data_IF_319595361694
#
_entry.id   IF_319595361694
#
_cell.length_a   1.000
_cell.length_b   1.000
_cell.length_c   1.000
_cell.angle_alpha   90.00
_cell.angle_beta   90.00
_cell.angle_gamma   90.00
#
_symmetry.space_group_name_H-M   'P 1'
#
loop_
_entity.id
_entity.type
_entity.pdbx_description
1 polymer ?
#
# COMPACT_ATOMS: atom_id res chain seq x y z
N UNK A 1 -8.48 30.01 24.04
CA UNK A 1 -7.49 29.02 24.45
C UNK A 1 -7.44 27.90 24.29
N UNK A 2 -8.27 27.15 25.39
CA UNK A 2 -8.14 26.06 25.79
C UNK A 2 -9.00 25.12 24.65
N UNK A 3 -9.42 24.88 23.41
CA UNK A 3 -10.31 24.58 22.58
C UNK A 3 -9.27 24.51 21.31
N UNK A 4 -8.24 25.65 21.35
CA UNK A 4 -7.45 25.27 20.27
C UNK A 4 -6.30 24.29 20.59
N UNK A 5 -5.56 24.40 22.16
CA UNK A 5 -5.07 23.30 21.88
C UNK A 5 -5.35 22.04 22.55
N UNK A 6 -6.37 22.13 22.69
CA UNK A 6 -6.96 20.79 23.03
C UNK A 6 -6.83 19.43 21.72
N UNK A 7 -6.50 18.08 21.92
CA UNK A 7 -6.12 17.12 20.97
C UNK A 7 -7.18 15.92 21.08
N UNK A 8 -8.10 16.43 22.01
CA UNK A 8 -9.06 14.79 22.71
C UNK A 8 -9.83 14.27 21.07
N UNK A 9 -10.14 15.38 20.50
CA UNK A 9 -10.70 15.13 19.33
C UNK A 9 -10.30 13.85 18.42
N UNK A 10 -9.19 14.09 18.33
CA UNK A 10 -8.14 13.12 17.17
C UNK A 10 -7.26 12.09 18.05
N UNK A 11 -6.55 12.80 19.03
CA UNK A 11 -5.60 12.06 19.83
C UNK A 11 -6.36 10.27 20.18
N UNK A 12 -7.80 10.80 21.36
CA UNK A 12 -8.57 9.40 21.83
C UNK A 12 -8.45 7.99 20.59
N UNK A 13 -7.88 9.04 19.31
CA UNK A 13 -7.40 7.25 18.31
C UNK A 13 -6.57 6.54 18.96
N UNK A 14 -5.72 6.73 19.99
CA UNK A 14 -4.39 5.82 20.52
C UNK A 14 -4.57 5.08 21.43
N UNK A 15 -5.44 5.95 22.04
CA UNK A 15 -5.65 5.11 24.06
C UNK A 15 -5.89 4.17 23.98
N UNK A 16 -5.72 3.06 22.79
CA UNK A 16 -5.57 2.08 23.90
C UNK A 16 -3.44 1.82 24.06
N UNK A 17 -3.05 2.56 22.75
CA UNK A 17 -1.21 2.38 23.37
C UNK A 17 -1.27 3.35 24.12
N UNK A 18 -2.01 4.65 24.65
CA UNK A 18 -1.64 5.52 25.90
C UNK A 18 -1.93 4.61 27.10
N UNK A 19 -2.64 3.93 26.88
CA UNK A 19 -2.85 2.97 28.17
C UNK A 19 -1.58 1.52 28.41
N UNK A 20 -1.57 0.67 27.01
CA UNK A 20 -0.37 0.00 27.09
C UNK A 20 0.78 0.34 27.62
N UNK A 21 1.35 1.73 27.14
CA UNK A 21 2.01 2.33 27.19
C UNK A 21 2.27 2.68 29.06
N UNK A 22 1.34 3.25 29.51
CA UNK A 22 1.04 3.44 31.03
C UNK A 22 1.69 2.25 31.63
N UNK A 23 1.17 0.84 31.25
CA UNK A 23 1.11 -0.15 31.92
C UNK A 23 2.36 -0.70 31.98
N UNK A 24 3.05 -0.42 30.69
CA UNK A 24 4.56 -1.18 30.59
C UNK A 24 5.19 0.10 31.41
N UNK A 25 5.20 0.72 31.61
CA UNK A 25 6.29 2.34 32.53
C UNK A 25 5.27 1.93 33.70
N UNK A 26 4.48 1.83 34.26
CA UNK A 26 4.14 1.22 35.62
C UNK A 26 5.08 -0.31 35.98
N UNK A 27 4.87 -1.07 35.50
CA UNK A 27 5.48 -2.80 35.61
C UNK A 27 6.98 -2.17 35.87
N UNK A 28 7.57 -1.45 34.69
CA UNK A 28 8.91 -0.72 35.12
C UNK A 28 9.45 -0.34 36.17
N UNK A 29 8.66 0.66 36.38
CA UNK A 29 8.30 1.49 38.24
C UNK A 29 8.34 0.53 39.20
N UNK A 30 7.26 -0.40 39.38
CA UNK A 30 7.57 -1.65 40.26
C UNK A 30 8.73 -2.42 39.93
N UNK A 31 9.42 -2.75 39.19
CA UNK A 31 10.48 -3.70 38.73
C UNK A 31 11.72 -2.91 39.92
N UNK A 32 11.95 -1.52 39.21
CA UNK A 32 12.89 -0.61 39.76
C UNK A 32 12.67 -0.50 41.32
N UNK A 33 11.48 -0.54 41.94
CA UNK A 33 10.89 -0.65 43.59
C UNK A 33 10.39 0.91 43.56
N UNK A 34 10.54 1.54 42.33
CA UNK A 34 10.32 3.54 42.84
C UNK A 34 8.51 2.86 43.29
N UNK A 35 7.29 1.99 43.00
CA UNK A 35 6.57 1.80 43.19
C UNK A 35 6.36 0.60 43.83
N UNK A 36 5.50 0.27 45.17
CA UNK A 36 5.50 -0.70 45.91
C UNK A 36 4.54 -1.79 45.06
N UNK A 37 5.15 -3.42 44.82
CA UNK A 37 4.49 -4.38 44.46
C UNK A 37 3.01 -4.00 43.89
N UNK A 38 2.13 -3.62 45.28
CA UNK A 38 0.61 -3.70 45.34
C UNK A 38 0.32 -2.22 44.45
N UNK A 39 1.05 -1.15 44.76
CA UNK A 39 0.58 0.06 43.99
C UNK A 39 0.64 -0.10 42.00
N UNK A 40 1.97 -1.39 41.84
CA UNK A 40 1.87 -1.31 40.60
C UNK A 40 0.83 -2.07 39.90
N UNK A 41 0.56 -3.28 41.04
CA UNK A 41 -0.59 -3.93 40.75
C UNK A 41 -2.01 -3.26 40.77
N UNK A 42 -2.22 -2.52 41.34
CA UNK A 42 -3.46 -2.06 41.67
C UNK A 42 -3.65 -0.60 40.32
N UNK A 43 -2.42 -0.50 39.74
CA UNK A 43 -2.50 0.74 38.45
C UNK A 43 -2.57 -0.17 37.24
N UNK A 44 -1.47 -1.49 37.52
CA UNK A 44 -1.95 -2.12 36.17
C UNK A 44 -3.55 -2.63 35.89
N UNK A 45 -4.10 -2.93 37.28
CA UNK A 45 -5.15 -3.43 36.75
C UNK A 45 -6.46 -2.89 36.26
N UNK A 46 -6.79 -1.46 37.08
CA UNK A 46 -7.29 -0.08 36.92
C UNK A 46 -6.99 0.36 35.50
N UNK A 47 -6.35 0.31 34.95
CA UNK A 47 -5.58 0.90 33.35
C UNK A 47 -6.48 -0.35 32.01
N UNK A 48 -6.12 -1.51 32.79
CA UNK A 48 -7.03 -2.69 31.94
C UNK A 48 -8.23 -2.57 32.22
N UNK A 49 -8.86 -2.13 33.10
CA UNK A 49 -10.17 -1.70 33.40
C UNK A 49 -11.22 -0.75 32.67
N UNK A 50 -10.29 0.67 32.79
CA UNK A 50 -10.40 1.54 32.14
C UNK A 50 -10.38 1.27 30.30
N UNK A 51 -9.60 0.77 30.19
CA UNK A 51 -9.82 0.19 28.85
C UNK A 51 -10.97 -0.48 28.34
N UNK A 52 -11.19 -1.52 28.67
CA UNK A 52 -12.55 -2.63 28.51
C UNK A 52 -13.50 -1.50 28.79
N UNK A 53 -13.58 -0.80 29.81
CA UNK A 53 -14.80 -0.14 30.04
C UNK A 53 -15.35 1.30 28.70
N UNK A 54 -14.02 1.59 28.26
CA UNK A 54 -13.68 2.20 26.89
C UNK A 54 -14.02 1.75 25.62
N UNK A 55 -13.51 0.08 25.43
CA UNK A 55 -14.29 -0.48 23.81
C UNK A 55 -15.69 -0.67 24.48
N UNK A 56 -16.04 -1.00 25.49
CA UNK A 56 -17.64 -1.18 25.73
C UNK A 56 -18.19 -0.33 25.55
N UNK A 57 -17.80 0.90 25.99
CA UNK A 57 -18.79 2.25 25.67
C UNK A 57 -19.12 2.45 26.85
N UNK A 58 -18.86 1.38 27.97
CA UNK A 58 -19.86 1.74 29.63
C UNK A 58 -18.63 3.40 30.18
N UNK A 59 -17.44 3.32 29.33
CA UNK A 59 -16.74 5.13 29.33
C UNK A 59 -16.45 5.89 28.23
N UNK A 60 -17.30 7.00 28.15
CA UNK A 60 -16.72 7.50 26.93
C UNK A 60 -15.99 8.50 27.51
N UNK A 61 -15.42 8.64 25.90
CA UNK A 61 -14.25 10.16 26.08
C UNK A 61 -14.85 11.17 25.56
N UNK A 62 -14.35 12.30 26.55
CA UNK A 62 -15.65 13.58 26.22
C UNK A 62 -14.43 14.58 26.20
N UNK A 63 -14.84 15.33 25.73
CA UNK A 63 -14.09 17.03 25.10
C UNK A 63 -13.72 17.67 26.42
N UNK A 64 -14.42 17.02 27.42
CA UNK A 64 -13.82 18.07 28.75
C UNK A 64 -12.24 17.97 29.28
N UNK A 65 -11.59 17.06 28.64
CA UNK A 65 -9.96 16.87 28.95
C UNK A 65 -9.26 17.33 27.78
N UNK A 66 -8.33 17.88 28.21
CA UNK A 66 -7.40 18.69 26.79
C UNK A 66 -6.70 17.47 26.03
N UNK A 67 -6.25 15.94 26.35
CA UNK A 67 -5.71 15.28 25.61
C UNK A 67 -6.21 13.89 26.33
N UNK A 68 -6.18 12.60 25.26
CA UNK A 68 -6.16 11.45 25.63
C UNK A 68 -5.72 10.77 26.91
N UNK A 69 -4.17 11.78 27.39
CA UNK A 69 -3.84 11.41 28.39
C UNK A 69 -4.25 11.66 29.69
N UNK A 70 -4.36 12.91 29.71
CA UNK A 70 -5.17 13.69 30.86
C UNK A 70 -6.61 12.79 31.43
N UNK A 71 -7.74 11.93 30.07
CA UNK A 71 -8.58 11.69 30.02
C UNK A 71 -8.31 10.18 31.06
N UNK A 72 -7.27 9.68 31.03
CA UNK A 72 -7.14 8.13 31.05
C UNK A 72 -6.04 8.45 32.65
N UNK A 73 -5.52 9.53 32.82
CA UNK A 73 -5.06 9.67 34.20
C UNK A 73 -5.73 10.21 35.59
N UNK A 74 -7.10 10.90 35.05
CA UNK A 74 -7.93 11.67 35.73
C UNK A 74 -9.15 10.13 36.69
N UNK A 75 -9.44 9.56 35.23
CA UNK A 75 -10.21 8.65 35.50
C UNK A 75 -9.95 7.33 36.58
N UNK A 76 -8.11 7.27 36.22
CA UNK A 76 -7.14 6.69 36.77
C UNK A 76 -7.25 7.24 38.91
N UNK A 77 -6.87 8.37 38.75
CA UNK A 77 -6.99 8.84 39.90
C UNK A 77 -8.40 8.78 40.74
N UNK A 78 -9.36 9.38 39.91
CA UNK A 78 -10.70 9.31 40.48
C UNK A 78 -11.00 7.52 40.51
N UNK A 79 -10.50 6.43 40.64
CA UNK A 79 -10.59 5.24 41.26
C UNK A 79 -9.88 4.87 42.28
N UNK A 80 -8.66 5.71 41.79
CA UNK A 80 -7.50 5.09 42.83
C UNK A 80 -6.88 6.22 44.34
N UNK A 81 -7.09 7.16 43.79
CA UNK A 81 -6.88 8.86 44.65
C UNK A 81 -5.52 8.75 44.40
N UNK A 82 -4.69 8.63 45.49
CA UNK A 82 -3.15 9.32 45.73
C UNK A 82 -2.52 7.79 44.91
N UNK A 83 -2.58 6.92 44.96
CA UNK A 83 -2.29 6.05 43.79
C UNK A 83 -1.70 5.85 42.76
N UNK A 84 -3.37 6.68 42.23
CA UNK A 84 -3.37 6.97 40.68
C UNK A 84 -2.42 8.22 40.60
N UNK A 85 -2.26 8.65 41.23
CA UNK A 85 -1.19 10.14 41.09
C UNK A 85 0.07 9.75 40.46
N UNK A 86 1.05 8.26 41.25
CA UNK A 86 2.09 8.06 40.80
C UNK A 86 2.08 7.34 39.49
N UNK A 87 1.20 6.94 38.66
CA UNK A 87 1.57 6.69 37.01
C UNK A 87 2.42 7.60 36.64
N UNK A 88 2.74 9.18 36.83
CA UNK A 88 3.57 10.36 36.06
C UNK A 88 5.13 9.94 36.27
N UNK A 89 5.20 9.44 37.32
CA UNK A 89 6.51 8.97 38.07
C UNK A 89 7.60 9.24 36.95
N UNK A 90 8.77 9.89 37.11
CA UNK A 90 9.71 9.86 35.66
C UNK A 90 9.17 9.59 34.42
N UNK A 91 8.21 10.47 34.04
CA UNK A 91 7.70 10.68 32.64
C UNK A 91 7.27 12.13 32.34
N UNK A 92 7.39 12.54 31.28
CA UNK A 92 6.82 13.19 30.49
C UNK A 92 5.56 13.30 29.74
N UNK A 93 4.70 14.33 29.35
CA UNK A 93 3.85 14.32 28.32
C UNK A 93 4.77 14.08 27.34
N UNK A 94 5.68 14.70 27.03
CA UNK A 94 6.64 14.63 25.68
C UNK A 94 7.01 12.91 24.87
N UNK A 95 7.77 12.57 25.91
CA UNK A 95 8.13 11.00 25.80
C UNK A 95 6.71 10.09 26.29
N UNK A 96 5.84 10.44 26.47
CA UNK A 96 4.17 9.53 26.18
C UNK A 96 3.96 9.59 24.89
N UNK A 97 3.75 10.97 24.76
CA UNK A 97 2.91 11.26 23.00
C UNK A 97 4.07 10.49 22.05
N UNK A 98 4.76 10.70 22.10
CA UNK A 98 6.34 10.41 21.32
C UNK A 98 6.30 8.51 20.81
N UNK A 99 5.51 8.02 22.40
CA UNK A 99 5.42 6.37 22.61
C UNK A 99 4.26 6.13 22.05
N UNK A 100 3.17 6.83 21.81
CA UNK A 100 2.06 6.20 21.76
C UNK A 100 1.75 6.86 20.13
N UNK A 101 2.45 7.53 19.55
CA UNK A 101 2.10 8.03 18.42
C UNK A 101 3.27 6.89 17.47
N UNK A 102 4.34 6.61 17.78
CA UNK A 102 5.25 5.28 17.29
C UNK A 102 4.57 3.86 17.71
N UNK A 103 3.80 3.72 18.96
CA UNK A 103 3.02 2.37 19.21
C UNK A 103 2.02 2.29 17.78
N UNK A 104 1.28 3.38 17.92
CA UNK A 104 0.08 3.63 16.86
C UNK A 104 -0.05 2.91 15.33
N UNK A 105 1.27 4.21 14.89
CA UNK A 105 2.11 4.25 13.47
C UNK A 105 2.85 2.66 13.24
N UNK A 106 3.34 2.18 14.33
CA UNK A 106 3.95 1.17 14.18
C UNK A 106 2.60 -0.57 14.01
N UNK A 107 1.36 -0.42 14.43
CA UNK A 107 0.49 -1.01 14.16
C UNK A 107 -0.02 -0.69 12.76
N UNK A 108 0.06 0.35 12.88
CA UNK A 108 -0.62 0.94 11.04
C UNK A 108 -0.30 0.06 9.93
N UNK A 109 1.50 0.37 10.28
CA UNK A 109 2.40 0.13 8.92
C UNK A 109 1.78 -1.79 8.96
N UNK A 110 1.84 -2.39 10.06
CA UNK A 110 1.60 -3.85 9.94
C UNK A 110 0.59 -4.02 9.13
N UNK A 111 -1.15 -3.24 9.19
CA UNK A 111 -2.31 -3.35 9.03
C UNK A 111 -2.01 -3.16 7.73
N UNK A 112 -1.07 -1.86 6.92
CA UNK A 112 -1.39 -1.63 5.80
C UNK A 112 -0.46 -2.78 4.87
N UNK A 113 0.87 -3.44 5.60
CA UNK A 113 1.08 -4.33 4.76
C UNK A 113 0.67 -5.75 4.56
N UNK A 114 -0.61 -6.00 5.85
CA UNK A 114 -1.63 -7.40 5.72
C UNK A 114 -2.48 -6.64 4.45
N UNK A 115 -3.02 -5.46 4.22
CA UNK A 115 -3.94 -5.28 3.26
C UNK A 115 -3.16 -5.43 1.28
N UNK A 116 -1.81 -5.02 1.64
CA UNK A 116 -1.12 -5.14 0.56
C UNK A 116 -0.62 -6.41 0.44
N UNK A 117 -0.53 -7.30 1.04
CA UNK A 117 -0.72 -8.60 0.93
C UNK A 117 -1.77 -9.26 -0.28
N UNK A 118 -3.22 -8.97 0.76
CA UNK A 118 -4.62 -9.38 0.48
C UNK A 118 -4.18 -9.08 -1.35
N UNK A 119 -3.86 -7.82 -1.52
CA UNK A 119 -3.44 -7.39 -2.89
C UNK A 119 -3.21 -8.28 -3.60
N UNK A 120 -2.31 -8.19 -3.52
CA UNK A 120 -0.89 -9.27 -4.17
C UNK A 120 -1.33 -10.75 -4.14
N UNK A 121 -2.13 -11.11 -3.40
CA UNK A 121 -2.82 -12.77 -3.64
C UNK A 121 -3.75 -12.32 -4.61
N UNK A 122 -4.59 -11.40 -4.69
CA UNK A 122 -5.78 -11.22 -6.00
C UNK A 122 -5.03 -11.08 -7.32
N UNK A 123 -3.99 -10.51 -7.07
CA UNK A 123 -3.36 -9.96 -8.50
C UNK A 123 -2.62 -11.44 -8.87
N UNK A 124 -2.26 -11.99 -7.56
CA UNK A 124 -1.37 -13.51 -8.35
C UNK A 124 -2.28 -14.14 -8.44
N UNK A 125 -3.61 -14.35 -8.59
CA UNK A 125 -4.51 -15.35 -8.74
C UNK A 125 -5.06 -14.99 -10.20
N UNK A 126 -5.25 -13.62 -10.69
CA UNK A 126 -5.56 -12.88 -11.81
C UNK A 126 -4.14 -13.51 -12.64
N UNK A 127 -3.25 -13.67 -12.43
CA UNK A 127 -1.92 -13.93 -13.06
C UNK A 127 -2.11 -15.22 -13.55
N UNK A 128 -2.42 -16.35 -12.34
CA UNK A 128 -2.26 -17.41 -12.47
C UNK A 128 -3.66 -18.12 -13.77
N UNK A 129 -4.63 -17.57 -13.93
CA UNK A 129 -5.65 -17.78 -14.55
C UNK A 129 -5.63 -17.42 -15.72
N UNK A 130 -5.11 -16.40 -16.47
CA UNK A 130 -4.74 -15.75 -17.21
C UNK A 130 -3.09 -15.80 -18.13
N UNK A 131 -2.60 -16.66 -17.80
CA UNK A 131 -1.00 -16.85 -18.31
C UNK A 131 -1.10 -16.53 -19.97
N UNK A 132 -2.75 -17.24 -20.73
CA UNK A 132 -2.38 -17.36 -22.19
C UNK A 132 -3.67 -16.17 -22.41
N UNK A 133 -4.27 -15.36 -21.69
CA UNK A 133 -5.55 -14.44 -22.18
C UNK A 133 -4.47 -13.30 -22.90
N UNK A 134 -4.64 -13.38 -24.10
CA UNK A 134 -3.46 -11.95 -25.27
C UNK A 134 -4.07 -11.20 -25.30
N UNK A 135 -3.45 -9.82 -24.78
CA UNK A 135 -4.23 -8.46 -24.88
C UNK A 135 -2.79 -7.74 -25.93
N UNK A 136 -3.39 -6.37 -26.17
CA UNK A 136 -2.17 -5.62 -26.66
C UNK A 136 -1.54 -4.59 -25.36
N UNK A 137 -0.29 -4.70 -25.44
CA UNK A 137 0.25 -4.11 -24.77
C UNK A 137 0.44 -2.46 -25.35
N UNK A 138 0.60 -1.27 -24.18
CA UNK A 138 0.77 0.25 -24.83
C UNK A 138 1.75 0.84 -24.68
N UNK A 139 2.40 1.44 -25.51
CA UNK A 139 2.88 2.40 -24.95
C UNK A 139 2.65 4.06 -25.93
N UNK A 140 2.58 4.93 -25.08
CA UNK A 140 1.89 6.11 -25.26
C UNK A 140 0.49 6.37 -25.68
N UNK A 141 -0.28 5.22 -25.26
CA UNK A 141 -1.39 4.87 -25.31
C UNK A 141 -1.65 4.85 -26.64
N UNK A 142 -0.62 4.32 -27.75
CA UNK A 142 -0.93 3.23 -29.10
C UNK A 142 -0.54 1.76 -28.53
N UNK A 143 -1.08 0.97 -29.38
CA UNK A 143 -0.68 -0.25 -29.53
C UNK A 143 0.56 -0.52 -30.09
N UNK A 144 1.10 -1.46 -29.09
CA UNK A 144 2.80 -1.70 -29.29
C UNK A 144 3.10 -2.92 -29.92
N UNK A 145 2.77 -3.70 -28.95
CA UNK A 145 3.35 -5.44 -29.11
C UNK A 145 2.23 -6.53 -27.87
N UNK A 146 1.71 -7.51 -28.64
CA UNK A 146 0.61 -8.59 -27.98
C UNK A 146 1.97 -8.48 -26.41
N UNK A 147 1.22 -9.10 -25.12
CA UNK A 147 1.47 -9.95 -24.32
C UNK A 147 0.24 -10.69 -23.43
N UNK A 148 0.44 -10.84 -22.29
CA UNK A 148 -0.58 -11.57 -21.65
C UNK A 148 -1.12 -10.24 -20.61
N UNK A 149 -2.36 -10.94 -20.17
CA UNK A 149 -2.98 -10.15 -19.02
C UNK A 149 -1.69 -10.58 -17.99
N UNK A 150 -1.83 -11.96 -17.61
CA UNK A 150 -1.01 -12.00 -16.41
C UNK A 150 0.07 -10.94 -16.72
N UNK A 151 0.83 -10.95 -17.74
CA UNK A 151 2.11 -10.14 -17.85
C UNK A 151 1.75 -8.71 -17.22
N UNK A 152 1.47 -7.77 -18.09
CA UNK A 152 0.19 -7.10 -17.85
C UNK A 152 0.11 -6.36 -15.68
N UNK A 153 -0.87 -7.40 -15.36
CA UNK A 153 -0.73 -7.62 -13.88
C UNK A 153 0.30 -7.60 -13.50
N UNK A 154 1.02 -8.68 -13.94
CA UNK A 154 2.49 -8.96 -13.14
C UNK A 154 3.28 -7.21 -13.06
N UNK A 155 2.94 -6.84 -13.40
CA UNK A 155 3.50 -5.53 -13.60
C UNK A 155 3.33 -4.52 -12.10
N UNK A 156 2.25 -4.85 -12.10
CA UNK A 156 0.97 -4.23 -10.32
C UNK A 156 1.52 -4.36 -9.42
N UNK A 157 1.99 -6.08 -9.65
CA UNK A 157 2.91 -7.35 -8.09
C UNK A 157 3.65 -6.43 -8.18
N UNK A 158 4.45 -6.13 -8.81
CA UNK A 158 5.78 -5.51 -8.42
C UNK A 158 6.05 -4.23 -8.42
N UNK A 159 5.05 -3.15 -8.19
CA UNK A 159 4.85 -2.33 -7.62
C UNK A 159 4.42 -2.35 -6.55
N UNK A 160 3.61 -3.29 -5.86
CA UNK A 160 3.14 -3.29 -4.63
C UNK A 160 3.97 -4.28 -4.00
N UNK A 161 4.74 -5.26 -4.53
CA UNK A 161 5.98 -6.20 -3.56
C UNK A 161 6.84 -4.95 -2.87
N UNK A 162 7.46 -4.08 -4.06
CA UNK A 162 8.14 -3.07 -3.55
C UNK A 162 7.56 -1.75 -2.81
N UNK A 163 6.30 -1.70 -2.71
CA UNK A 163 5.32 -1.38 -1.67
C UNK A 163 5.61 -1.93 -0.06
N UNK A 164 5.71 -3.27 -0.13
CA UNK A 164 5.80 -4.16 1.45
C UNK A 164 7.29 -3.90 1.70
N UNK A 165 8.35 -3.81 1.21
CA UNK A 165 9.55 -3.74 1.19
C UNK A 165 10.02 -2.35 1.95
N UNK A 166 9.08 -1.26 1.67
CA UNK A 166 9.18 -0.22 1.74
C UNK A 166 9.01 -0.04 3.63
N UNK A 167 7.62 -0.76 4.00
CA UNK A 167 6.74 -1.01 5.09
C UNK A 167 7.81 -1.50 5.99
N UNK A 168 8.46 -2.85 5.17
CA UNK A 168 9.59 -3.35 6.01
C UNK A 168 10.56 -2.25 6.36
N UNK A 169 11.25 -2.04 5.60
CA UNK A 169 12.14 -0.61 6.44
C UNK A 169 11.43 -0.13 7.31
N UNK A 170 10.62 0.53 7.10
CA UNK A 170 10.14 1.47 7.93
C UNK A 170 9.77 0.96 9.50
N UNK A 171 9.48 -0.30 9.56
CA UNK A 171 9.16 -0.84 10.52
C UNK A 171 10.15 -1.46 11.36
N UNK A 172 11.31 -1.45 10.47
CA UNK A 172 12.76 -2.17 11.22
C UNK A 172 13.31 -0.51 11.97
N UNK A 173 13.43 0.73 11.04
CA UNK A 173 13.46 1.99 11.58
C UNK A 173 12.99 2.15 12.50
N UNK A 174 11.97 2.34 12.60
CA UNK A 174 10.81 2.64 14.36
C UNK A 174 10.88 2.00 15.50
N UNK A 175 11.31 1.07 15.08
CA UNK A 175 11.34 -0.11 16.33
C UNK A 175 11.68 -0.43 17.74
N UNK A 176 11.89 1.01 18.02
CA UNK A 176 12.99 1.65 19.41
C UNK A 176 12.02 2.45 20.24
N UNK A 177 11.69 2.10 21.47
CA UNK A 177 11.05 2.93 22.19
C UNK A 177 11.92 4.03 22.53
N UNK A 178 10.88 5.18 22.63
CA UNK A 178 11.25 6.48 23.33
C UNK A 178 11.01 6.74 24.65
N UNK A 179 10.17 5.73 24.99
CA UNK A 179 9.89 6.45 26.66
C UNK A 179 10.71 5.92 27.50
N UNK A 180 10.93 7.14 28.55
CA UNK A 180 11.74 7.28 29.62
C UNK A 180 13.08 8.34 28.94
N UNK A 181 12.85 8.88 28.21
CA UNK A 181 13.21 10.12 27.62
C UNK A 181 13.30 11.26 28.49
N UNK A 182 12.10 10.93 29.35
CA UNK A 182 11.27 12.03 29.85
C UNK A 182 10.77 13.68 29.40
N UNK A 183 10.98 14.51 29.23
CA UNK A 183 10.41 15.72 28.73
C UNK A 183 11.27 16.08 27.78
N UNK A 184 13.14 15.90 27.40
CA UNK A 184 14.20 15.92 26.40
C UNK A 184 15.58 15.32 27.34
N UNK A 185 15.61 14.93 28.31
CA UNK A 185 17.36 14.54 29.21
C UNK A 185 16.98 14.01 29.97
N UNK A 186 16.17 12.73 30.12
CA UNK A 186 15.90 11.97 30.57
C UNK A 186 15.57 12.40 32.45
N UNK A 187 15.83 11.66 33.42
CA UNK A 187 15.46 11.29 34.48
C UNK A 187 16.38 11.47 35.35
N UNK A 188 16.08 11.61 36.80
CA UNK A 188 16.99 11.40 37.93
C UNK A 188 16.51 9.92 38.41
N UNK A 189 15.54 9.65 37.89
CA UNK A 189 15.00 8.09 38.49
C UNK A 189 15.85 7.07 37.97
N UNK A 190 16.20 5.82 38.38
CA UNK A 190 16.49 4.59 37.77
C UNK A 190 15.99 4.21 37.22
N UNK A 191 15.33 4.52 35.57
CA UNK A 191 14.53 3.77 35.07
C UNK A 191 15.30 2.60 34.07
N UNK A 192 14.21 1.76 33.86
CA UNK A 192 14.99 0.41 33.22
C UNK A 192 13.73 0.57 31.58
N UNK A 193 15.23 1.28 31.13
CA UNK A 193 14.23 1.79 29.19
C UNK A 193 14.47 0.57 28.65
N UNK A 194 15.69 -0.60 28.94
CA UNK A 194 15.50 -1.79 27.91
C UNK A 194 14.27 -2.87 28.62
N UNK A 195 13.70 -3.02 30.18
CA UNK A 195 12.79 -3.66 30.21
C UNK A 195 11.35 -3.22 29.54
N UNK A 196 11.19 -1.87 30.12
CA UNK A 196 10.16 -1.09 29.23
C UNK A 196 9.98 -1.20 27.64
N UNK A 197 11.08 -1.01 26.52
CA UNK A 197 11.26 -1.42 25.49
C UNK A 197 10.76 -3.02 25.04
N UNK A 198 11.24 -3.77 25.77
CA UNK A 198 10.93 -5.17 25.59
C UNK A 198 9.11 -5.58 26.13
N UNK A 199 9.11 -5.13 26.76
CA UNK A 199 7.51 -5.10 27.27
C UNK A 199 6.67 -4.80 26.17
N UNK A 200 7.03 -3.78 25.64
CA UNK A 200 6.51 -3.25 24.17
C UNK A 200 6.46 -3.93 22.96
N UNK A 201 7.43 -4.73 22.86
CA UNK A 201 8.18 -5.64 21.95
C UNK A 201 8.60 -4.87 21.09
N UNK A 202 9.45 -3.88 21.47
CA UNK A 202 10.90 -2.86 20.78
C UNK A 202 11.84 -3.50 20.83
N UNK A 203 12.75 -3.43 19.78
CA UNK A 203 13.93 -3.92 19.12
C UNK A 203 15.13 -3.31 20.93
N UNK A 204 14.65 -2.03 20.64
CA UNK A 204 15.28 -1.34 22.40
C UNK A 204 15.03 -0.27 22.28
N UNK A 205 15.25 0.72 23.16
CA UNK A 205 15.22 2.15 23.90
C UNK A 205 15.64 3.26 22.69
N UNK A 206 15.62 4.05 22.36
CA UNK A 206 16.46 4.99 21.64
C UNK A 206 17.37 5.87 22.09
N UNK A 207 18.42 6.26 21.64
CA UNK A 207 19.83 6.19 22.27
C UNK A 207 20.26 7.65 22.44
N UNK A 208 19.03 8.49 22.03
CA UNK A 208 19.35 10.03 22.83
C UNK A 208 18.07 10.74 22.83
N UNK A 209 17.89 11.44 24.55
CA UNK A 209 16.35 11.30 24.94
C UNK A 209 15.76 12.20 24.26
N UNK A 210 16.82 13.61 23.94
CA UNK A 210 16.65 14.78 23.24
C UNK A 210 16.05 13.70 21.74
N UNK A 211 16.72 13.67 21.02
CA UNK A 211 15.87 13.08 19.38
C UNK A 211 14.63 12.21 20.10
N UNK A 212 14.74 11.32 20.82
CA UNK A 212 13.76 10.04 21.38
C UNK A 212 12.16 11.31 21.15
N UNK A 213 11.82 12.35 21.56
CA UNK A 213 10.83 13.39 21.75
C UNK A 213 10.89 14.05 20.59
N UNK A 214 11.13 14.24 19.75
CA UNK A 214 11.73 15.27 18.51
C UNK A 214 11.23 14.37 17.20
N UNK A 215 11.53 13.48 17.00
CA UNK A 215 11.59 11.89 16.05
C UNK A 215 10.21 12.21 15.71
N UNK A 216 10.46 12.46 14.06
CA UNK A 216 8.56 12.20 13.16
C UNK A 216 9.08 11.23 12.00
N UNK A 217 10.15 10.94 11.92
CA UNK A 217 10.82 10.05 10.29
C UNK A 217 10.12 9.27 10.36
N UNK A 218 9.70 8.60 10.93
CA UNK A 218 8.53 7.00 10.89
C UNK A 218 7.61 7.57 10.31
N UNK A 219 6.59 8.48 10.70
CA UNK A 219 5.71 9.67 10.32
C UNK A 219 5.78 9.97 8.63
N UNK A 220 6.64 10.46 8.37
CA UNK A 220 7.37 10.81 6.85
C UNK A 220 7.51 9.93 6.31
N UNK A 221 8.00 8.54 6.65
CA UNK A 221 8.28 7.54 6.15
C UNK A 221 7.30 7.08 5.39
N UNK A 222 6.43 6.65 6.53
CA UNK A 222 5.23 6.07 6.87
C UNK A 222 4.13 6.82 5.12
N UNK A 223 4.13 7.99 5.54
CA UNK A 223 3.13 8.89 4.87
C UNK A 223 3.80 8.46 3.14
N UNK A 224 5.05 9.10 3.30
CA UNK A 224 5.50 8.81 1.74
C UNK A 224 5.14 7.27 1.08
N UNK A 225 5.22 6.66 1.63
CA UNK A 225 5.09 4.81 1.07
C UNK A 225 3.59 5.21 0.93
N UNK A 226 2.71 5.64 1.90
CA UNK A 226 1.07 5.61 1.69
C UNK A 226 1.11 6.15 0.26
N UNK A 227 1.95 7.24 0.03
CA UNK A 227 1.91 8.16 -1.22
C UNK A 227 2.45 7.17 -2.08
N UNK A 228 3.20 6.96 -2.12
CA UNK A 228 3.53 5.74 -3.07
C UNK A 228 2.66 4.25 -3.47
N UNK A 229 2.09 4.00 -2.31
CA UNK A 229 0.96 2.86 -2.67
C UNK A 229 -0.21 4.17 -3.76
N UNK A 230 -0.88 4.98 -3.50
CA UNK A 230 -1.65 5.71 -3.66
C UNK A 230 -1.15 5.77 -5.22
N UNK A 231 -0.17 5.75 -5.67
CA UNK A 231 0.78 6.09 -6.96
C UNK A 231 0.04 5.30 -7.89
N UNK A 232 0.73 3.88 -7.15
CA UNK A 232 0.48 2.90 -7.80
C UNK A 232 -0.91 2.17 -7.89
N UNK A 233 -2.30 2.52 -7.13
CA UNK A 233 -3.73 2.19 -7.35
C UNK A 233 -3.44 3.07 -7.71
N UNK A 234 -3.44 4.40 -8.21
CA UNK A 234 -4.28 5.97 -8.68
C UNK A 234 -4.10 5.19 -10.44
N UNK A 235 -2.77 4.90 -11.21
CA UNK A 235 -1.98 4.39 -12.28
C UNK A 235 -2.87 3.34 -12.59
N UNK A 236 -3.27 2.21 -11.92
CA UNK A 236 -3.80 1.00 -11.99
C UNK A 236 -5.42 1.34 -12.14
N UNK A 237 -5.97 2.25 -11.64
CA UNK A 237 -7.29 2.67 -11.61
C UNK A 237 -7.34 3.41 -12.62
N UNK A 238 -6.91 4.53 -13.30
CA UNK A 238 -6.80 4.94 -14.67
C UNK A 238 -6.95 3.91 -15.64
N UNK A 239 -6.02 2.79 -15.57
CA UNK A 239 -5.67 1.30 -16.45
C UNK A 239 -7.48 1.04 -16.43
N UNK A 240 -8.08 0.55 -15.28
CA UNK A 240 -8.97 -0.14 -15.38
C UNK A 240 -10.31 1.14 -15.94
N UNK A 241 -10.33 2.14 -15.35
CA UNK A 241 -11.66 2.86 -16.17
C UNK A 241 -11.35 3.32 -17.65
N UNK A 242 -10.06 3.20 -18.00
CA UNK A 242 -9.64 3.16 -19.64
C UNK A 242 -10.57 1.41 -20.12
N UNK A 243 -10.26 0.41 -19.35
CA UNK A 243 -10.60 -0.49 -19.92
C UNK A 243 -11.95 -0.66 -19.33
N UNK A 244 -12.50 -0.20 -18.87
CA UNK A 244 -14.17 0.04 -18.54
C UNK A 244 -14.69 0.59 -19.62
N UNK A 245 -13.89 1.46 -20.09
CA UNK A 245 -14.92 2.95 -21.15
C UNK A 245 -15.79 1.55 -22.18
N UNK A 246 -16.39 2.15 -22.80
CA UNK A 246 -17.24 1.85 -23.91
C UNK A 246 -16.45 1.64 -25.22
N UNK A 247 -15.41 2.25 -25.20
CA UNK A 247 -14.15 2.06 -26.59
C UNK A 247 -12.97 0.90 -26.46
N UNK A 248 -12.74 0.90 -24.89
CA UNK A 248 -12.13 -0.43 -24.85
C UNK A 248 -12.93 -1.66 -24.49
N UNK A 249 -13.37 -1.43 -23.62
CA UNK A 249 -14.23 -3.05 -22.81
C UNK A 249 -13.54 -4.13 -22.79
N UNK A 250 -12.67 -4.00 -22.65
CA UNK A 250 -11.56 -5.10 -21.78
C UNK A 250 -11.97 -5.24 -20.35
N UNK A 251 -12.73 -4.54 -19.47
CA UNK A 251 -13.41 -5.13 -18.81
C UNK A 251 -14.68 -4.75 -18.60
N UNK A 252 -15.40 -5.69 -17.36
CA UNK A 252 -16.60 -5.32 -16.75
C UNK A 252 -16.71 -5.26 -15.27
N UNK A 253 -17.02 -3.99 -14.71
CA UNK A 253 -16.26 -4.05 -13.37
C UNK A 253 -18.18 -4.40 -12.24
N UNK A 254 -18.02 -5.01 -11.24
CA UNK A 254 -19.27 -5.21 -10.61
C UNK A 254 -20.21 -4.27 -10.16
N UNK A 255 -21.75 -4.92 -10.18
CA UNK A 255 -22.39 -3.80 -9.67
C UNK A 255 -22.23 -3.44 -8.07
N UNK A 256 -21.58 -3.92 -7.32
CA UNK A 256 -21.35 -3.89 -6.20
C UNK A 256 -20.06 -2.13 -5.80
N UNK A 257 -19.38 -2.59 -6.99
CA UNK A 257 -17.99 -1.71 -7.20
C UNK A 257 -18.15 -0.52 -7.75
N UNK A 258 -19.79 -0.10 -8.76
CA UNK A 258 -20.00 0.58 -10.00
C UNK A 258 -21.58 1.25 -9.27
N UNK A 259 -21.54 2.36 -9.96
CA UNK A 259 -22.87 3.11 -9.88
C UNK A 259 -23.50 3.07 -11.29
N UNK A 260 -24.70 2.96 -10.98
CA UNK A 260 -25.57 3.00 -12.11
C UNK A 260 -26.62 4.86 -12.60
N UNK A 261 -26.70 5.07 -13.46
CA UNK A 261 -27.03 6.39 -13.88
C UNK A 261 -28.64 6.25 -13.10
N UNK A 262 -29.40 7.40 -12.70
CA UNK A 262 -30.53 7.80 -12.53
C UNK A 262 -31.25 8.18 -13.62
N UNK A 263 -30.89 8.71 -15.02
CA UNK A 263 -31.63 9.02 -15.72
C UNK A 263 -30.85 7.83 -17.20
N UNK A 264 -29.82 7.45 -17.37
CA UNK A 264 -29.16 6.64 -18.16
C UNK A 264 -29.51 5.05 -17.88
N UNK A 265 -30.32 4.12 -18.00
CA UNK A 265 -30.58 3.01 -17.44
C UNK A 265 -28.73 1.81 -17.79
N UNK A 266 -28.79 2.23 -19.14
CA UNK A 266 -27.25 1.68 -19.33
C UNK A 266 -26.18 2.02 -19.18
N UNK A 267 -25.92 3.44 -18.22
CA UNK A 267 -24.58 3.47 -17.78
C UNK A 267 -24.20 3.16 -16.51
N UNK A 268 -22.84 2.62 -16.30
CA UNK A 268 -22.61 1.99 -15.42
C UNK A 268 -21.14 2.54 -15.18
N UNK A 269 -20.70 3.77 -13.94
CA UNK A 269 -19.68 4.25 -13.62
C UNK A 269 -18.54 3.48 -12.82
N UNK A 270 -17.54 3.40 -13.01
CA UNK A 270 -16.05 2.71 -12.82
C UNK A 270 -16.08 3.99 -11.23
N UNK A 271 -17.18 4.47 -10.65
CA UNK A 271 -16.67 4.91 -9.06
C UNK A 271 -15.85 5.05 -8.34
N UNK A 272 -15.51 3.72 -7.98
CA UNK A 272 -14.65 3.27 -6.88
C UNK A 272 -13.25 3.72 -7.55
N UNK A 273 -13.03 3.26 -8.87
CA UNK A 273 -11.88 3.31 -9.52
C UNK A 273 -11.45 5.09 -9.25
N UNK A 274 -12.54 6.08 -9.46
CA UNK A 274 -12.30 7.49 -10.03
C UNK A 274 -12.31 7.71 -8.12
N UNK A 275 -13.02 7.65 -7.22
CA UNK A 275 -12.74 7.66 -5.95
C UNK A 275 -11.12 7.90 -5.74
N UNK A 276 -10.72 6.25 -5.76
CA UNK A 276 -9.31 6.10 -5.45
C UNK A 276 -8.32 6.68 -6.00
N UNK A 277 -8.63 7.08 -7.17
CA UNK A 277 -7.32 7.82 -8.22
C UNK A 277 -7.53 9.45 -7.40
N UNK A 278 -8.99 10.05 -6.95
CA UNK A 278 -9.33 11.14 -6.59
C UNK A 278 -8.64 11.28 -5.16
N UNK A 279 -8.46 10.43 -4.41
CA UNK A 279 -8.11 10.41 -2.93
C UNK A 279 -6.49 10.58 -3.11
N UNK A 280 -5.98 9.89 -4.48
CA UNK A 280 -4.36 10.00 -3.85
C UNK A 280 -3.83 11.40 -3.66
N UNK A 281 -4.89 12.67 -4.04
CA UNK A 281 -4.22 13.88 -3.82
C UNK A 281 -4.46 14.36 -2.25
N UNK A 282 -5.14 13.75 -1.47
CA UNK A 282 -5.17 13.64 -0.09
C UNK A 282 -4.26 13.39 0.51
N UNK A 283 -3.49 11.90 0.60
CA UNK A 283 -2.60 11.89 1.07
C UNK A 283 -0.88 12.30 0.67
N UNK A 284 -0.95 12.73 -0.98
CA UNK A 284 -0.13 13.45 -0.86
C UNK A 284 -0.12 14.92 -0.13
N UNK A 285 -0.83 15.55 0.15
CA UNK A 285 -1.33 16.78 0.69
C UNK A 285 -0.93 16.31 2.84
N UNK A 286 -1.29 15.57 2.73
CA UNK A 286 -0.64 14.65 4.29
C UNK A 286 1.10 14.69 4.39
N UNK A 287 1.40 14.17 3.33
CA UNK A 287 2.81 14.09 3.90
C UNK A 287 3.78 15.71 3.45
N UNK A 288 2.93 16.19 2.16
CA UNK A 288 3.74 17.67 2.33
C UNK A 288 3.22 18.74 3.22
N UNK A 289 2.29 18.52 4.10
CA UNK A 289 2.05 18.97 5.55
C UNK A 289 3.09 18.35 6.63
N UNK A 290 3.19 17.29 6.90
CA UNK A 290 4.62 16.83 7.71
C UNK A 290 5.89 17.25 7.36
N UNK A 291 6.06 17.24 6.38
CA UNK A 291 7.61 17.66 5.78
C UNK A 291 7.18 19.24 6.24
N UNK A 292 6.28 19.85 5.52
CA UNK A 292 6.43 21.59 5.98
C UNK A 292 6.26 21.63 7.41
N UNK A 293 5.90 21.31 8.53
CA UNK A 293 5.44 20.93 10.01
C UNK A 293 6.84 20.73 10.43
N UNK A 294 8.07 19.76 9.90
CA UNK A 294 9.17 19.72 10.90
C UNK A 294 10.65 20.15 10.20
N UNK A 295 10.08 20.86 9.05
CA UNK A 295 11.21 21.37 8.80
C UNK A 295 12.18 22.61 9.23
N UNK A 296 11.37 23.44 10.07
CA UNK A 296 11.84 24.68 10.52
C UNK A 296 11.85 24.39 12.07
N UNK A 297 11.39 23.39 12.98
CA UNK A 297 11.37 23.59 13.93
C UNK A 297 12.65 23.23 14.96
N UNK A 298 12.91 23.69 16.26
CA UNK A 298 13.92 23.41 16.67
C UNK A 298 13.86 22.22 17.29
N UNK A 299 15.17 21.57 18.23
CA UNK A 299 15.36 20.01 18.73
C UNK A 299 13.97 19.96 19.75
N UNK A 300 13.93 18.79 20.22
CA UNK A 300 13.15 18.17 21.33
C UNK A 300 11.78 18.57 21.15
N UNK A 301 10.78 19.00 21.77
CA UNK A 301 9.25 18.92 21.50
C UNK A 301 9.09 20.42 20.70
N UNK A 302 8.51 20.71 20.21
CA UNK A 302 7.27 22.21 19.82
C UNK A 302 5.79 21.24 19.79
N UNK A 303 5.01 22.72 20.26
CA UNK A 303 3.47 22.45 19.70
C UNK A 303 3.49 21.87 18.16
N UNK A 304 4.10 23.11 17.26
CA UNK A 304 3.97 22.74 16.12
C UNK A 304 3.87 20.99 15.82
N UNK A 305 4.41 20.26 16.65
CA UNK A 305 4.29 18.46 16.89
C UNK A 305 2.72 18.27 16.84
N UNK A 306 1.86 18.58 17.34
CA UNK A 306 1.04 17.72 17.39
C UNK A 306 0.18 18.40 16.11
N UNK A 307 0.57 18.63 14.98
CA UNK A 307 0.05 18.41 13.83
C UNK A 307 0.43 17.32 13.20
N UNK A 308 1.14 16.54 13.50
CA UNK A 308 1.35 15.01 13.14
C UNK A 308 0.48 13.93 13.23
N UNK A 309 -0.78 14.34 13.84
CA UNK A 309 -1.73 13.39 14.03
C UNK A 309 -2.89 13.51 12.88
N UNK A 310 -3.86 14.46 12.72
CA UNK A 310 -4.69 14.45 12.27
C UNK A 310 -4.75 14.02 11.01
N UNK A 311 -3.67 14.64 9.94
CA UNK A 311 -3.25 14.00 8.42
C UNK A 311 -2.75 12.91 8.87
N UNK A 312 -2.23 12.49 9.37
CA UNK A 312 -1.32 10.57 9.23
C UNK A 312 -2.81 10.09 9.38
N UNK A 313 -3.47 10.07 10.62
CA UNK A 313 -5.20 9.45 10.73
C UNK A 313 -5.83 9.46 9.70
N UNK A 314 -5.66 10.52 8.80
CA UNK A 314 -6.53 10.72 7.95
C UNK A 314 -6.13 10.12 6.54
N UNK A 315 -4.82 10.35 6.53
CA UNK A 315 -3.85 9.33 5.03
C UNK A 315 -4.11 7.90 5.71
N UNK A 316 -4.15 7.28 6.78
CA UNK A 316 -4.18 6.04 7.10
C UNK A 316 -5.40 5.30 6.78
N UNK A 317 -6.25 6.02 7.23
CA UNK A 317 -7.97 5.56 6.84
C UNK A 317 -8.38 5.39 5.67
N UNK A 318 -7.69 6.50 4.93
CA UNK A 318 -7.85 6.86 3.53
C UNK A 318 -7.36 5.53 2.53
N UNK A 319 -6.08 5.38 2.97
CA UNK A 319 -5.22 4.02 2.17
C UNK A 319 -5.69 3.01 2.42
N UNK A 320 -5.96 2.78 3.88
CA UNK A 320 -6.61 1.11 4.02
C UNK A 320 -8.05 1.30 3.24
N UNK A 321 -8.87 2.15 3.60
CA UNK A 321 -9.96 2.25 2.58
C UNK A 321 -10.15 2.06 1.03
N UNK A 322 -9.25 2.30 0.59
CA UNK A 322 -8.64 2.60 -0.92
C UNK A 322 -8.38 1.22 -1.23
N UNK A 323 -7.16 0.68 -0.33
CA UNK A 323 -6.66 -1.42 -0.60
C UNK A 323 -7.81 -2.00 -0.77
N UNK A 324 -8.79 -1.90 0.70
CA UNK A 324 -9.46 -3.23 0.98
C UNK A 324 -10.85 -3.07 -0.48
N UNK A 325 -11.45 -1.55 -0.60
CA UNK A 325 -12.31 -1.83 -2.08
C UNK A 325 -11.93 -1.94 -3.13
N UNK A 326 -10.54 -1.91 -3.50
CA UNK A 326 -9.96 -1.97 -4.62
C UNK A 326 -9.29 -3.49 -4.65
N UNK A 327 -9.09 -3.76 -4.10
CA UNK A 327 -8.90 -5.34 -3.74
C UNK A 327 -10.01 -5.99 -4.02
N UNK A 328 -11.54 -5.38 -3.22
CA UNK A 328 -12.40 -6.26 -3.52
C UNK A 328 -13.22 -6.06 -4.85
N UNK A 329 -13.03 -5.01 -5.73
CA UNK A 329 -13.04 -4.56 -7.04
C UNK A 329 -13.08 -5.44 -7.61
N UNK A 330 -10.99 -5.59 -8.05
CA UNK A 330 -10.70 -6.08 -8.76
C UNK A 330 -10.83 -7.99 -8.59
N UNK A 331 -11.55 -8.18 -7.65
CA UNK A 331 -11.36 -10.05 -7.62
C UNK A 331 -12.72 -10.12 -7.64
N UNK A 332 -13.51 -9.46 -7.99
CA UNK A 332 -14.86 -9.22 -8.79
C UNK A 332 -14.99 -9.43 -10.28
N UNK A 333 -13.73 -8.11 -10.83
CA UNK A 333 -13.83 -7.87 -12.07
C UNK A 333 -14.05 -8.86 -13.24
N UNK A 334 -14.59 -8.93 -13.88
CA UNK A 334 -14.70 -9.87 -15.32
C UNK A 334 -13.76 -9.25 -16.51
N UNK A 335 -13.07 -10.34 -17.62
CA UNK A 335 -12.30 -9.81 -18.15
C UNK A 335 -12.45 -10.57 -19.51
N UNK A 336 -12.92 -9.19 -20.51
CA UNK A 336 -13.54 -10.01 -21.88
C UNK A 336 -12.42 -10.58 -22.80
N UNK A 337 -12.02 -11.37 -22.46
CA UNK A 337 -10.60 -12.03 -23.24
C UNK A 337 -10.90 -12.23 -25.09
N UNK A 338 -11.99 -12.07 -25.38
CA UNK A 338 -12.11 -11.96 -27.11
C UNK A 338 -11.85 -10.89 -27.33
N UNK A 339 -12.07 -9.76 -26.62
CA UNK A 339 -12.56 -8.13 -26.85
C UNK A 339 -10.82 -7.55 -26.91
N UNK A 340 -10.02 -8.29 -25.96
CA UNK A 340 -8.55 -8.25 -25.82
C UNK A 340 -7.62 -8.52 -27.04
N UNK A 341 -7.84 -9.99 -27.24
CA UNK A 341 -6.99 -10.44 -28.10
C UNK A 341 -7.62 -9.99 -29.58
N UNK A 342 -9.09 -10.08 -30.18
CA UNK A 342 -8.87 -8.96 -31.01
C UNK A 342 -8.61 -7.90 -31.27
N UNK A 343 -8.37 -7.12 -30.40
CA UNK A 343 -7.93 -5.72 -30.27
C UNK A 343 -6.13 -5.42 -30.79
N UNK A 344 -5.61 -7.03 -29.56
CA UNK A 344 -4.24 -7.11 -29.65
C UNK A 344 -4.24 -7.08 -32.01
N UNK A 345 -4.62 -8.12 -32.27
CA UNK A 345 -4.74 -8.31 -33.97
C UNK A 345 -5.19 -7.24 -34.59
N UNK A 346 -6.07 -6.66 -34.66
CA UNK A 346 -6.33 -5.37 -35.07
C UNK A 346 -4.79 -3.94 -34.79
N UNK A 347 -4.77 -4.27 -34.11
CA UNK A 347 -3.05 -3.19 -33.77
C UNK A 347 -2.55 -3.64 -34.36
N UNK A 348 -2.00 -4.20 -35.22
CA UNK A 348 -0.89 -4.59 -36.03
C UNK A 348 -0.07 -4.84 -35.03
N UNK A 349 0.15 -5.28 -33.61
CA UNK A 349 0.98 -5.46 -32.44
C UNK A 349 1.53 -6.72 -33.12
N UNK A 350 1.85 -7.60 -34.09
CA UNK A 350 2.43 -8.17 -34.41
C UNK A 350 3.67 -8.05 -35.78
N UNK A 351 3.51 -6.31 -36.19
CA UNK A 351 4.54 -6.41 -37.13
C UNK A 351 5.79 -6.09 -36.86
N UNK A 352 6.01 -6.60 -35.75
CA UNK A 352 7.47 -6.67 -35.14
C UNK A 352 8.04 -7.79 -35.56
N UNK A 353 7.30 -8.64 -35.17
CA UNK A 353 7.36 -10.01 -35.80
C UNK A 353 7.53 -10.73 -37.12
N UNK A 354 6.73 -9.77 -37.98
CA UNK A 354 6.92 -10.04 -39.41
C UNK A 354 8.14 -9.30 -39.62
N UNK A 355 8.71 -8.18 -39.44
CA UNK A 355 9.78 -7.85 -39.86
C UNK A 355 11.38 -8.89 -39.31
N UNK A 356 11.06 -9.51 -38.40
CA UNK A 356 11.95 -10.37 -37.13
C UNK A 356 11.80 -11.62 -38.15
N UNK A 357 10.42 -12.17 -38.92
CA UNK A 357 10.60 -13.05 -39.59
C UNK A 357 11.90 -13.02 -41.02
N UNK A 358 11.12 -11.45 -41.74
CA UNK A 358 12.33 -11.36 -43.10
C UNK A 358 13.84 -10.85 -42.06
N UNK A 359 13.90 -11.05 -41.26
CA UNK A 359 15.52 -10.25 -40.66
C UNK A 359 15.87 -12.03 -40.79
N UNK A 360 15.24 -12.84 -40.47
CA UNK A 360 16.30 -14.68 -40.25
C UNK A 360 16.17 -15.04 -41.66
N UNK A 361 15.07 -14.35 -42.56
CA UNK A 361 15.46 -14.98 -43.84
C UNK A 361 16.36 -14.02 -44.82
N UNK A 362 17.40 -13.70 -44.23
CA UNK A 362 18.31 -12.34 -44.27
C UNK A 362 18.43 -11.30 -45.36
N UNK A 363 17.21 -10.44 -45.59
CA UNK A 363 16.62 -9.41 -45.16
C UNK A 363 17.82 -8.26 -44.02
N UNK A 364 18.28 -7.38 -44.43
CA UNK A 364 18.60 -6.56 -43.61
C UNK A 364 17.57 -5.33 -42.08
N UNK A 365 17.74 -5.49 -41.24
CA UNK A 365 16.78 -5.08 -40.34
C UNK A 365 16.17 -3.31 -41.14
N UNK A 366 16.59 -2.62 -41.67
CA UNK A 366 16.10 -1.51 -41.76
C UNK A 366 15.47 -1.87 -43.27
N UNK A 367 15.53 -2.57 -44.17
CA UNK A 367 14.85 -2.92 -45.32
C UNK A 367 13.42 -3.64 -44.47
N UNK A 368 13.62 -4.99 -44.16
CA UNK A 368 12.41 -5.45 -43.33
C UNK A 368 11.69 -4.61 -42.66
N UNK A 369 11.85 -3.49 -41.77
CA UNK A 369 10.99 -2.93 -41.01
C UNK A 369 10.45 -1.43 -42.28
N UNK A 370 10.87 -1.53 -43.72
CA UNK A 370 10.31 -0.26 -44.61
C UNK A 370 9.23 -1.50 -44.84
N UNK A 371 9.54 -3.05 -45.40
CA UNK A 371 8.68 -3.72 -45.98
C UNK A 371 7.54 -4.07 -45.26
N UNK A 372 7.56 -3.99 -43.69
CA UNK A 372 6.73 -4.09 -42.76
C UNK A 372 5.90 -2.37 -42.24
N UNK A 373 6.27 -1.52 -43.34
CA UNK A 373 5.78 -0.75 -42.80
C UNK A 373 5.12 -0.07 -43.83
N UNK A 374 4.87 -0.71 -45.06
CA UNK A 374 4.26 -0.97 -46.41
C UNK A 374 2.92 -1.85 -46.42
N UNK A 375 3.35 -3.38 -45.19
CA UNK A 375 2.02 -4.20 -45.03
C UNK A 375 1.37 -3.38 -44.21
N UNK A 376 1.81 -2.71 -43.46
CA UNK A 376 0.35 -1.85 -42.65
C UNK A 376 -0.13 -1.21 -43.30
N UNK A 377 0.90 -0.12 -43.96
CA UNK A 377 0.03 0.60 -44.95
C UNK A 377 -1.11 0.06 -45.82
N UNK A 378 -0.72 -1.00 -46.80
CA UNK A 378 -2.06 -2.12 -47.13
C UNK A 378 -2.99 -2.27 -46.10
N UNK A 379 -2.66 -2.72 -44.95
CA UNK A 379 -3.86 -3.66 -44.49
C UNK A 379 -4.79 -2.20 -43.50
N UNK A 380 -4.13 -1.03 -43.07
CA UNK A 380 -5.12 0.32 -42.96
C UNK A 380 -6.05 0.48 -44.37
N UNK A 381 -5.91 0.31 -45.23
CA UNK A 381 -6.43 0.87 -46.30
C UNK A 381 -7.67 -0.09 -46.87
N UNK A 382 -7.24 -1.33 -46.43
CA UNK A 382 -7.95 -2.19 -46.62
C UNK A 382 -9.07 -2.69 -45.43
N UNK A 383 -8.66 -2.56 -44.29
CA UNK A 383 -9.36 -2.69 -43.02
C UNK A 383 -9.14 -4.14 -42.85
N UNK A 384 -8.23 -4.58 -42.66
CA UNK A 384 -7.86 -6.08 -42.50
C UNK A 384 -6.63 -5.98 -41.57
N UNK A 385 -6.37 -7.27 -40.92
CA UNK A 385 -5.36 -7.04 -40.41
C UNK A 385 -4.28 -8.21 -41.31
N UNK A 386 -2.61 -8.15 -40.71
CA UNK A 386 -2.06 -8.26 -41.78
C UNK A 386 -1.88 -9.90 -42.14
N UNK A 387 -1.91 -11.00 -41.00
CA UNK A 387 -2.49 -12.37 -41.16
C UNK A 387 -3.62 -12.82 -41.82
N UNK A 388 -4.68 -11.77 -42.28
CA UNK A 388 -5.82 -11.41 -43.46
C UNK A 388 -5.18 -11.64 -44.61
N UNK A 389 -4.23 -11.36 -45.00
CA UNK A 389 -3.22 -10.91 -46.53
C UNK A 389 -3.11 -12.34 -46.67
N UNK A 390 -3.02 -12.66 -48.36
CA UNK A 390 -2.68 -13.77 -48.64
C UNK A 390 -1.14 -13.58 -49.01
N UNK A 391 -0.82 -15.06 -49.30
CA UNK A 391 0.42 -15.17 -49.47
C UNK A 391 1.25 -14.68 -50.60
N UNK A 392 -0.17 -14.42 -51.89
CA UNK A 392 0.20 -13.80 -52.61
C UNK A 392 0.78 -12.01 -53.00
N UNK A 393 -0.43 -12.01 -51.99
CA UNK A 393 0.00 -10.07 -51.58
C UNK A 393 0.86 -9.59 -51.09
N UNK A 394 1.05 -10.99 -49.90
CA UNK A 394 2.52 -10.95 -49.15
C UNK A 394 3.90 -10.71 -50.18
N UNK A 395 3.80 -11.58 -51.23
CA UNK A 395 4.65 -11.99 -52.10
C UNK A 395 4.80 -10.65 -52.79
N UNK A 396 3.60 -9.85 -53.30
CA UNK A 396 3.61 -8.66 -54.17
C UNK A 396 4.59 -7.77 -53.08
N UNK A 397 4.93 -7.60 -52.30
CA UNK A 397 5.60 -6.41 -51.30
C UNK A 397 6.65 -7.67 -51.04
N UNK A 398 7.32 -8.60 -50.68
CA UNK A 398 8.57 -9.00 -51.05
C UNK A 398 8.40 -10.60 -51.13
N UNK A 399 9.15 -10.54 -52.16
CA UNK A 399 9.36 -12.14 -52.48
C UNK A 399 9.69 -13.43 -51.39
N UNK A 400 10.07 -13.33 -50.00
CA UNK A 400 10.80 -13.47 -49.30
C UNK A 400 9.56 -14.39 -48.40
N UNK A 401 8.81 -13.92 -48.24
CA UNK A 401 7.59 -14.35 -47.88
C UNK A 401 7.02 -16.00 -48.26
N UNK A 402 7.27 -16.72 -47.18
CA UNK A 402 6.57 -17.78 -47.50
C UNK A 402 5.23 -18.78 -46.47
N UNK A 403 4.68 -19.38 -46.65
CA UNK A 403 3.64 -19.73 -46.46
C UNK A 403 3.80 -20.44 -44.84
N UNK A 404 4.93 -20.01 -43.69
CA UNK A 404 5.40 -20.27 -42.57
C UNK A 404 5.53 -18.09 -41.99
N UNK A 405 4.85 -17.70 -42.37
CA UNK A 405 5.14 -16.41 -41.97
C UNK A 405 3.49 -16.24 -41.39
N UNK A 406 2.59 -16.93 -41.77
CA UNK A 406 1.33 -16.98 -40.55
C UNK A 406 1.50 -17.87 -39.12
N UNK A 407 2.01 -18.78 -39.45
CA UNK A 407 2.79 -18.97 -37.78
C UNK A 407 3.86 -18.22 -37.11
N UNK A 408 4.46 -17.80 -37.67
CA UNK A 408 5.48 -16.85 -37.41
C UNK A 408 4.59 -15.29 -36.61
N UNK A 409 3.86 -14.91 -37.16
CA UNK A 409 2.92 -13.94 -36.97
C UNK A 409 1.76 -13.64 -36.10
N UNK A 410 1.52 -15.30 -36.21
CA UNK A 410 -0.30 -15.30 -34.90
C UNK A 410 0.42 -14.86 -33.31
N UNK A 411 -0.77 -14.71 -33.15
CA UNK A 411 -0.52 -13.55 -31.81
C UNK A 411 -0.02 -14.22 -30.59
N UNK A 412 -0.20 -16.17 -30.56
CA UNK A 412 0.07 -16.55 -29.61
C UNK A 412 1.80 -16.99 -30.09
N UNK A 413 2.28 -17.02 -31.24
CA UNK A 413 3.71 -17.46 -31.15
C UNK A 413 4.59 -15.99 -31.15
N UNK A 414 3.69 -14.79 -31.48
CA UNK A 414 4.53 -13.80 -31.26
C UNK A 414 4.79 -13.55 -29.48
N UNK A 415 3.62 -14.09 -28.62
CA UNK A 415 3.92 -13.88 -27.11
C UNK A 415 4.44 -15.51 -26.60
N UNK A 416 4.52 -16.53 -27.35
CA UNK A 416 5.16 -17.38 -26.48
C UNK A 416 6.97 -17.49 -27.21
N UNK A 417 7.07 -17.20 -28.10
CA UNK A 417 8.53 -17.03 -28.22
C UNK A 417 9.62 -15.73 -27.61
N UNK A 418 8.64 -15.47 -26.56
CA UNK A 418 9.02 -14.21 -25.74
C UNK A 418 9.96 -14.53 -24.34
N UNK A 419 10.94 -15.69 -24.30
CA UNK A 419 11.04 -16.49 -23.40
C UNK A 419 11.99 -15.88 -21.91
N UNK A 420 12.64 -15.01 -22.31
CA UNK A 420 13.28 -14.13 -21.40
C UNK A 420 12.55 -14.42 -20.39
N UNK A 421 13.18 -14.49 -18.94
CA UNK A 421 12.31 -13.65 -17.43
C UNK A 421 12.18 -12.54 -17.43
N UNK A 422 10.44 -12.46 -17.44
CA UNK A 422 10.02 -11.36 -17.35
C UNK A 422 9.29 -11.10 -18.61
N UNK A 423 9.37 -11.81 -19.55
CA UNK A 423 8.49 -11.96 -20.80
C UNK A 423 7.11 -12.51 -20.88
N UNK A 424 6.24 -12.15 -21.92
CA UNK A 424 4.99 -12.34 -21.68
C UNK A 424 4.38 -13.95 -22.00
N UNK A 425 5.60 -14.56 -22.65
CA UNK A 425 5.26 -16.04 -22.54
C UNK A 425 4.69 -16.66 -21.84
N UNK A 426 4.10 -17.78 -21.78
CA UNK A 426 3.56 -18.79 -20.40
C UNK A 426 4.43 -19.21 -20.21
N UNK A 427 5.62 -20.22 -20.25
CA UNK A 427 7.14 -19.99 -20.12
C UNK A 427 7.17 -19.72 -19.29
N UNK A 428 7.53 -18.09 -19.10
CA UNK A 428 8.74 -17.06 -18.77
C UNK A 428 7.24 -16.72 -17.08
N UNK A 429 6.12 -16.42 -17.88
CA UNK A 429 5.10 -15.87 -16.52
C UNK A 429 4.87 -17.16 -15.12
N UNK A 430 4.44 -17.96 -15.53
CA UNK A 430 4.44 -19.98 -14.61
C UNK A 430 5.86 -19.39 -14.46
N UNK A 431 7.28 -19.11 -14.43
CA UNK A 431 8.63 -19.11 -13.57
C UNK A 431 7.90 -18.13 -12.59
N UNK A 432 7.92 -17.04 -13.31
CA UNK A 432 7.43 -15.25 -12.65
C UNK A 432 6.42 -15.84 -11.23
N UNK A 433 5.56 -16.41 -11.58
CA UNK A 433 4.19 -16.88 -10.98
C UNK A 433 4.56 -17.95 -10.01
N UNK A 434 5.37 -18.76 -9.78
CA UNK A 434 6.23 -19.57 -8.91
C UNK A 434 7.39 -18.72 -8.37
N UNK A 435 7.97 -18.14 -8.58
CA UNK A 435 9.00 -17.00 -7.42
C UNK A 435 7.42 -16.52 -6.75
N UNK A 436 7.11 -15.46 -7.15
CA UNK A 436 5.87 -14.73 -6.31
C UNK A 436 5.23 -15.71 -5.29
N UNK A 437 4.55 -16.56 -5.53
CA UNK A 437 4.32 -17.95 -4.71
C UNK A 437 4.92 -18.02 -3.51
N UNK A 438 6.62 -18.07 -3.69
CA UNK A 438 7.51 -18.41 -2.57
C UNK A 438 7.30 -17.43 -2.14
N UNK A 439 7.62 -16.12 -3.08
CA UNK A 439 7.87 -14.78 -1.50
C UNK A 439 6.49 -14.76 -1.10
N UNK A 440 5.34 -15.09 -1.44
CA UNK A 440 4.05 -14.86 -0.54
C UNK A 440 3.84 -16.08 0.53
N UNK A 441 4.67 -17.00 0.67
CA UNK A 441 4.62 -18.10 1.33
C UNK A 441 5.22 -17.40 2.65
N UNK A 442 6.32 -16.65 2.43
CA UNK A 442 7.48 -15.92 3.04
C UNK A 442 6.70 -14.83 4.31
N UNK A 443 5.91 -14.73 5.21
CA UNK A 443 5.61 -14.02 5.62
C UNK A 443 6.02 -13.49 6.94
N UNK A 444 7.29 -12.17 6.98
CA UNK A 444 7.54 -11.76 8.16
C UNK A 444 6.83 -11.22 9.31
N UNK A 445 5.71 -10.67 8.60
CA UNK A 445 4.07 -10.55 9.95
C UNK A 445 4.25 -12.09 10.92
N UNK A 446 4.76 -12.78 10.17
CA UNK A 446 4.12 -14.30 11.54
C UNK A 446 4.71 -14.17 12.51
N UNK A 447 6.48 -13.78 12.56
CA UNK A 447 6.97 -13.80 13.61
C UNK A 447 7.15 -12.40 14.20
N UNK A 448 5.91 -11.66 14.45
CA UNK A 448 5.61 -10.20 15.08
C UNK A 448 4.43 -10.79 15.59
N UNK A 449 5.10 -10.82 17.31
CA UNK A 449 4.05 -11.02 18.30
C UNK A 449 2.97 -9.94 19.08
N UNK A 450 3.34 -9.02 18.10
CA UNK A 450 1.95 -8.05 18.79
C UNK A 450 0.67 -7.80 17.33
N UNK A 451 1.11 -8.52 16.77
CA UNK A 451 -0.49 -8.91 15.93
C UNK A 451 -0.79 -10.67 16.18
N UNK A 452 -0.37 -11.23 17.15
CA UNK A 452 -1.48 -12.26 17.70
C UNK A 452 -2.34 -11.62 18.96
N UNK A 453 -1.47 -10.91 19.65
CA UNK A 453 -2.37 -10.29 20.82
C UNK A 453 -4.07 -9.53 20.16
N UNK A 454 -4.32 -9.20 19.01
CA UNK A 454 -4.34 -8.16 18.61
C UNK A 454 -5.99 -9.00 17.96
N UNK A 455 -5.94 -10.13 17.12
CA UNK A 455 -7.20 -10.85 16.46
C UNK A 455 -7.60 -11.48 18.26
#
# INVERSE_FOLDING_TARGET
VYNFNASISFDQKFYKQDIQGSIAHVCMLGKQGILTKQEMQDIVKTLDEICKDVESGKLKITDEYEDIHSFVEANLIDRLGDTGKKLHTGRSRNDQVALDMRLYTRLEVLYTDELVRDLLQELLKIMEENTETIMPGFTHLQKAQPVTLAHHVGAYFEMFKRDRSRLHDIYERMNYCPLGAGALAGTTYPLDREYTASLLGFAGPTLNSMDSVSDRDYVIEFLSALSTIMMHLSRFCEEIIIWNSNEYQFVEIDDAYSTGSSIMPQKKNPDIAELVRGKTGRVYGALMSILTTMKGIPLAYNKDMQEDKELTFDAIDTVKGCLALFTGMISTMKFNKEVMSKSARHGFTNATDAADYLVNHGVPFRDAHGIVGRIVLYCIDKGIAIDDMSLDELKSISPVFEEDIYDAISMDTCVNKRLTIGAPSKEAMMQVIAIEKEYLAHDWLKNIEILQETK
#
